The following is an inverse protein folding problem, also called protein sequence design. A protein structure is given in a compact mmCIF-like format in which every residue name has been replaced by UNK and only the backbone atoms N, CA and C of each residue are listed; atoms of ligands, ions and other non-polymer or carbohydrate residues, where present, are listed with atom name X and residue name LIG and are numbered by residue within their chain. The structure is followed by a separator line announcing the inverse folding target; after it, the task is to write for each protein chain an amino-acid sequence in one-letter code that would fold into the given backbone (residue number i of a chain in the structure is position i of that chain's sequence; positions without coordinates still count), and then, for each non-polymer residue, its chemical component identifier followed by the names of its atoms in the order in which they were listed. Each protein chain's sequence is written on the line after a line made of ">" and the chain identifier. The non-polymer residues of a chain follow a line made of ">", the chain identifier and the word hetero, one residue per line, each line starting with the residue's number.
data_IF_022383850805
#
_entry.id   IF_022383850805
#
_cell.length_a   1.000
_cell.length_b   1.000
_cell.length_c   1.000
_cell.angle_alpha   90.00
_cell.angle_beta   90.00
_cell.angle_gamma   90.00
#
_symmetry.space_group_name_H-M   'P 1'
#
loop_
_entity.id
_entity.type
_entity.pdbx_description
1 polymer ?
#
# COMPACT_ATOMS: atom_id res chain seq x y z
N UNK A 1 -29.72 -29.17 -3.34
CA UNK A 1 -30.17 -29.17 -1.54
C UNK A 1 -29.31 -27.66 -1.38
N UNK A 2 -30.39 -27.60 -0.81
CA UNK A 2 -30.63 -25.88 -0.23
C UNK A 2 -29.35 -24.79 -0.04
N UNK A 3 -29.13 -23.87 -1.25
CA UNK A 3 -28.88 -22.62 -1.28
C UNK A 3 -29.33 -22.10 -0.17
N UNK A 4 -29.05 -21.30 1.02
CA UNK A 4 -29.55 -20.45 1.71
C UNK A 4 -28.91 -19.19 0.90
N UNK A 5 -30.20 -18.33 0.24
CA UNK A 5 -29.44 -16.69 0.01
C UNK A 5 -29.59 -15.45 1.17
N UNK A 6 -28.80 -15.03 1.43
CA UNK A 6 -29.22 -13.60 2.43
C UNK A 6 -29.49 -12.72 1.83
N UNK A 7 -30.88 -12.33 2.23
CA UNK A 7 -31.41 -11.15 1.57
C UNK A 7 -30.89 -9.53 2.00
N UNK A 8 -29.93 -8.73 1.23
CA UNK A 8 -30.02 -7.62 1.77
C UNK A 8 -31.26 -6.25 1.51
N UNK A 9 -32.13 -6.40 2.46
CA UNK A 9 -33.23 -5.69 2.57
C UNK A 9 -32.14 -4.32 2.25
N UNK A 10 -32.56 -2.95 1.39
CA UNK A 10 -32.82 -1.85 1.23
C UNK A 10 -34.04 -1.29 1.86
N UNK A 11 -33.67 -0.46 3.13
CA UNK A 11 -34.97 0.55 3.77
C UNK A 11 -34.84 1.69 3.22
N UNK A 12 -36.43 2.30 2.55
CA UNK A 12 -36.66 3.27 2.03
C UNK A 12 -37.38 4.08 3.17
N UNK A 13 -36.93 5.71 3.48
CA UNK A 13 -37.07 6.10 4.25
C UNK A 13 -38.77 7.04 4.25
N UNK A 14 -39.56 6.73 5.16
CA UNK A 14 -41.07 7.38 5.35
C UNK A 14 -40.48 7.92 6.02
N UNK A 15 -40.83 9.44 6.22
CA UNK A 15 -41.56 10.58 7.19
C UNK A 15 -42.78 10.21 7.69
N UNK A 16 -42.60 9.86 8.73
CA UNK A 16 -44.15 10.13 9.72
C UNK A 16 -44.00 10.53 10.94
N UNK A 17 -43.66 12.34 11.18
CA UNK A 17 -43.85 12.97 12.53
C UNK A 17 -44.79 12.13 13.54
N UNK A 18 -44.50 11.62 15.00
CA UNK A 18 -44.98 11.11 15.91
C UNK A 18 -43.82 11.29 16.72
N UNK A 19 -44.18 11.95 17.92
CA UNK A 19 -43.93 12.16 19.08
C UNK A 19 -44.18 10.41 19.96
N UNK A 20 -43.35 9.65 19.94
CA UNK A 20 -43.26 8.57 20.76
C UNK A 20 -41.76 8.08 20.97
N UNK A 21 -41.21 7.51 22.25
CA UNK A 21 -40.12 7.12 22.61
C UNK A 21 -39.30 5.96 21.95
N UNK A 22 -38.50 6.28 21.07
CA UNK A 22 -38.19 5.39 20.03
C UNK A 22 -37.22 4.35 21.06
N UNK A 23 -37.49 2.85 20.73
CA UNK A 23 -36.43 2.80 21.57
C UNK A 23 -35.17 2.38 21.03
N UNK A 24 -34.26 2.54 22.01
CA UNK A 24 -32.79 2.44 21.45
C UNK A 24 -32.49 1.38 20.57
N UNK A 25 -31.97 2.39 19.54
CA UNK A 25 -31.42 0.96 18.54
C UNK A 25 -30.05 0.80 18.98
N UNK A 26 -29.82 -0.54 18.60
CA UNK A 26 -28.20 -0.57 19.62
C UNK A 26 -27.53 0.01 18.52
N UNK A 27 -26.47 1.13 19.29
CA UNK A 27 -25.59 1.44 18.10
C UNK A 27 -24.84 0.39 17.93
N UNK A 28 -24.32 0.48 16.33
CA UNK A 28 -23.55 -0.69 15.87
C UNK A 28 -21.96 0.01 16.75
N UNK A 29 -21.56 -0.15 17.18
CA UNK A 29 -20.59 0.04 17.93
C UNK A 29 -19.38 -0.45 16.87
N UNK A 30 -18.63 0.46 15.93
CA UNK A 30 -17.32 0.29 15.00
C UNK A 30 -16.66 -0.49 15.64
N UNK A 31 -15.78 -1.65 15.03
CA UNK A 31 -14.90 -2.44 15.62
C UNK A 31 -13.42 -1.46 15.72
N UNK A 32 -13.08 -1.56 16.89
CA UNK A 32 -12.05 -1.62 17.03
C UNK A 32 -10.38 -2.13 16.35
N UNK A 33 -9.48 -1.46 15.81
CA UNK A 33 -8.64 -1.95 15.36
C UNK A 33 -7.15 -0.81 15.13
N UNK A 34 -6.00 -1.72 15.28
CA UNK A 34 -5.06 -1.21 14.75
C UNK A 34 -4.17 -1.07 13.96
N UNK A 35 -4.43 -0.43 12.69
CA UNK A 35 -3.73 -0.93 11.19
C UNK A 35 -2.36 -0.25 11.17
N UNK A 36 -1.78 -0.96 10.31
CA UNK A 36 -0.38 -1.00 9.88
C UNK A 36 -0.12 -1.03 8.15
N UNK A 37 1.36 -0.46 8.01
CA UNK A 37 1.12 -0.71 6.50
C UNK A 37 2.92 -1.46 6.04
N UNK A 38 3.20 -2.42 5.79
CA UNK A 38 4.43 -3.56 5.54
C UNK A 38 4.68 -3.47 4.30
N UNK A 39 5.83 -3.77 3.59
CA UNK A 39 6.43 -3.93 2.33
C UNK A 39 7.57 -5.14 2.29
N UNK A 40 7.63 -5.98 0.87
CA UNK A 40 9.12 -6.67 0.36
C UNK A 40 9.61 -5.43 -0.60
N UNK A 41 11.19 -6.45 -1.10
CA UNK A 41 11.51 -5.63 -2.23
C UNK A 41 12.50 -7.27 -2.33
N UNK A 42 11.86 -7.00 -3.59
CA UNK A 42 12.95 -8.21 -4.30
C UNK A 42 13.72 -7.53 -6.18
N UNK A 43 14.88 -7.16 -6.19
CA UNK A 43 15.47 -7.53 -7.21
C UNK A 43 15.87 -7.97 -7.82
N UNK A 44 15.25 -8.45 -9.39
CA UNK A 44 16.15 -9.21 -10.56
C UNK A 44 16.97 -9.19 -10.75
N UNK A 45 18.09 -9.63 -10.46
CA UNK A 45 20.23 -9.18 -11.04
C UNK A 45 19.84 -9.08 -12.21
N UNK A 46 19.60 -10.45 -13.24
CA UNK A 46 19.82 -10.31 -14.66
C UNK A 46 18.87 -8.91 -15.30
N UNK A 47 17.80 -8.57 -15.20
CA UNK A 47 17.01 -7.86 -15.65
C UNK A 47 16.97 -6.37 -14.85
N UNK A 48 17.52 -6.22 -13.55
CA UNK A 48 16.90 -5.31 -12.83
C UNK A 48 15.84 -4.41 -12.55
N UNK A 49 14.89 -5.39 -12.82
CA UNK A 49 13.47 -5.54 -12.18
C UNK A 49 13.58 -5.33 -10.20
N UNK A 50 12.66 -4.26 -10.24
CA UNK A 50 12.46 -4.38 -8.59
C UNK A 50 11.40 -4.38 -8.33
N UNK A 51 11.01 -5.27 -7.11
CA UNK A 51 9.31 -5.92 -7.26
C UNK A 51 9.08 -5.15 -5.89
N UNK A 52 8.41 -4.13 -5.59
CA UNK A 52 7.90 -3.76 -4.10
C UNK A 52 6.81 -4.29 -3.88
N UNK A 53 6.19 -5.36 -3.11
CA UNK A 53 5.37 -6.32 -2.60
C UNK A 53 4.94 -4.81 -1.50
N UNK A 54 3.53 -4.81 -0.83
CA UNK A 54 2.94 -3.54 -0.13
C UNK A 54 1.49 -4.78 0.26
N UNK A 55 1.39 -4.42 1.73
CA UNK A 55 0.26 -4.87 2.28
C UNK A 55 -0.24 -3.75 3.23
N UNK A 56 -1.26 -3.30 3.46
CA UNK A 56 -1.86 -2.89 4.58
C UNK A 56 -3.27 -3.67 5.25
N UNK A 57 -3.15 -3.25 6.14
CA UNK A 57 -4.15 -4.15 7.35
C UNK A 57 -4.64 -3.56 8.28
N UNK A 58 -5.37 -4.12 8.93
CA UNK A 58 -6.49 -3.63 9.80
C UNK A 58 -6.46 -4.92 10.48
N UNK A 59 -6.04 -5.40 12.50
CA UNK A 59 -6.32 -5.99 13.22
C UNK A 59 -7.12 -5.49 14.10
N UNK A 60 -7.59 -6.65 14.73
CA UNK A 60 -8.85 -6.26 16.21
C UNK A 60 -7.42 -6.66 17.45
N UNK A 61 -8.47 -6.44 18.05
CA UNK A 61 -7.61 -6.89 19.58
C UNK A 61 -7.14 -8.50 19.72
N UNK A 62 -7.19 -9.35 19.31
CA UNK A 62 -7.14 -10.98 19.29
C UNK A 62 -5.88 -10.87 17.78
N UNK A 63 -6.05 -9.86 17.24
CA UNK A 63 -4.48 -9.95 16.24
C UNK A 63 -5.02 -10.74 14.82
N UNK A 64 -6.17 -10.47 14.89
CA UNK A 64 -6.73 -11.34 13.21
C UNK A 64 -6.97 -10.02 12.25
N UNK A 65 -6.91 -10.58 11.25
CA UNK A 65 -6.93 -9.39 9.79
C UNK A 65 -8.42 -9.08 9.86
N UNK A 66 -8.74 -7.75 10.36
CA UNK A 66 -10.48 -7.20 10.35
C UNK A 66 -10.53 -7.30 8.73
N UNK A 67 -9.92 -6.63 7.75
CA UNK A 67 -9.36 -6.31 6.45
C UNK A 67 -8.45 -5.90 6.06
N UNK A 68 -8.30 -6.02 4.67
CA UNK A 68 -6.40 -6.25 4.22
C UNK A 68 -6.49 -5.57 2.74
N UNK A 69 -5.54 -4.87 2.27
CA UNK A 69 -5.43 -4.76 0.98
C UNK A 69 -3.85 -4.99 0.26
N UNK A 70 -3.52 -5.86 -0.97
CA UNK A 70 -2.17 -5.91 -1.18
C UNK A 70 -2.18 -5.39 -2.16
N UNK A 71 -0.47 -4.64 -2.71
CA UNK A 71 -0.33 -4.80 -4.12
C UNK A 71 1.08 -5.23 -4.51
N UNK A 72 1.41 -5.15 -5.54
CA UNK A 72 2.84 -5.18 -5.90
C UNK A 72 3.11 -4.41 -7.37
N UNK A 73 4.15 -3.41 -7.20
CA UNK A 73 4.73 -2.33 -8.13
C UNK A 73 5.92 -3.31 -8.67
N UNK A 74 5.89 -3.67 -10.10
CA UNK A 74 7.24 -3.89 -10.55
C UNK A 74 8.10 -2.76 -11.70
N UNK A 75 8.91 -2.31 -11.45
CA UNK A 75 9.90 -1.41 -11.81
C UNK A 75 10.94 -2.12 -12.03
N UNK A 76 11.03 -2.18 -13.84
CA UNK A 76 12.56 -2.05 -14.48
C UNK A 76 13.56 -1.01 -14.70
N UNK A 77 14.18 -0.93 -13.75
CA UNK A 77 15.83 -0.19 -13.49
C UNK A 77 16.59 -0.13 -14.53
N UNK A 78 16.86 0.29 -15.46
CA UNK A 78 18.12 -0.39 -16.27
C UNK A 78 19.08 1.35 -16.73
N UNK A 79 20.16 0.68 -16.87
CA UNK A 79 21.81 1.73 -17.11
C UNK A 79 21.97 1.89 -18.07
N UNK A 80 21.77 2.44 -19.08
CA UNK A 80 22.68 3.06 -20.17
C UNK A 80 23.40 4.14 -19.85
N UNK A 81 24.67 4.17 -20.54
CA UNK A 81 25.74 5.06 -19.89
C UNK A 81 25.69 4.90 -18.88
N UNK A 82 25.51 6.43 -18.12
CA UNK A 82 25.72 7.14 -17.01
C UNK A 82 24.36 7.38 -16.49
N UNK A 83 23.18 7.21 -17.13
CA UNK A 83 21.61 7.92 -17.09
C UNK A 83 20.71 6.28 -16.85
N UNK A 84 20.24 6.11 -15.94
CA UNK A 84 19.16 5.70 -15.07
C UNK A 84 17.71 6.00 -15.94
N UNK A 85 16.93 5.08 -16.27
CA UNK A 85 15.47 4.99 -16.84
C UNK A 85 14.79 3.94 -16.16
N UNK A 86 13.93 3.98 -16.51
CA UNK A 86 12.21 3.08 -16.07
C UNK A 86 12.41 1.98 -17.73
N UNK A 87 13.01 0.87 -17.73
CA UNK A 87 12.86 0.01 -19.27
C UNK A 87 11.30 0.26 -19.46
N UNK A 88 11.34 -1.15 -20.42
CA UNK A 88 10.15 -1.64 -20.71
C UNK A 88 9.00 -1.98 -19.95
N UNK A 89 8.01 -1.49 -19.45
CA UNK A 89 6.95 -2.09 -18.02
C UNK A 89 5.60 -2.37 -18.78
N UNK A 90 4.58 -2.33 -17.99
CA UNK A 90 3.04 -2.70 -18.32
C UNK A 90 2.37 -0.99 -19.29
N UNK A 91 2.73 -0.58 -17.96
CA UNK A 91 2.06 0.62 -18.51
C UNK A 91 2.62 1.95 -17.14
N UNK A 92 2.30 3.32 -17.54
CA UNK A 92 2.93 4.28 -16.20
C UNK A 92 1.39 5.40 -16.67
N UNK A 93 1.48 5.99 -15.52
CA UNK A 93 0.79 7.11 -15.19
C UNK A 93 1.54 8.06 -14.58
N UNK A 94 0.96 9.38 -14.52
CA UNK A 94 1.28 10.74 -13.54
C UNK A 94 1.95 9.77 -12.22
N UNK A 95 1.68 8.97 -11.94
CA UNK A 95 2.20 8.47 -10.74
C UNK A 95 3.32 7.39 -10.38
N UNK A 96 3.82 7.25 -11.52
CA UNK A 96 5.30 6.93 -12.10
C UNK A 96 4.63 5.54 -12.98
N UNK A 97 5.29 4.61 -12.35
CA UNK A 97 4.99 2.85 -13.73
C UNK A 97 3.63 2.66 -12.25
N UNK A 98 2.66 1.66 -13.41
CA UNK A 98 1.40 1.06 -12.61
C UNK A 98 1.77 0.45 -11.85
N UNK A 99 1.05 0.08 -10.91
CA UNK A 99 0.96 -1.65 -10.19
C UNK A 99 0.06 -2.33 -10.56
N UNK A 100 0.40 -3.54 -9.78
CA UNK A 100 -0.68 -4.86 -10.19
C UNK A 100 -2.15 -4.09 -10.26
N UNK A 101 -2.60 -3.86 -9.52
CA UNK A 101 -3.75 -3.74 -9.12
C UNK A 101 -4.11 -2.75 -10.68
N UNK A 102 -3.60 -1.69 -10.42
CA UNK A 102 -3.44 -0.58 -11.31
C UNK A 102 -3.71 -1.12 -12.71
N UNK A 103 -3.03 -2.04 -13.16
CA UNK A 103 -3.02 -2.50 -14.39
C UNK A 103 -4.61 -3.80 -14.14
N UNK A 104 -4.46 -4.11 -13.74
CA UNK A 104 -5.93 -5.24 -13.69
C UNK A 104 -6.16 -6.22 -14.84
N UNK A 105 -6.59 -6.21 -15.75
CA UNK A 105 -6.81 -6.65 -17.37
C UNK A 105 -5.63 -6.73 -18.23
N UNK A 106 -4.97 -5.51 -18.21
CA UNK A 106 -3.57 -5.14 -18.65
C UNK A 106 -2.14 -5.46 -18.30
N UNK A 107 -2.78 -6.34 -17.22
CA UNK A 107 -1.37 -7.51 -16.59
C UNK A 107 -1.37 -8.54 -17.50
N UNK A 108 -2.53 -9.23 -18.07
CA UNK A 108 -2.69 -10.34 -18.76
C UNK A 108 -1.88 -11.48 -18.37
N UNK A 109 -2.48 -11.84 -17.51
CA UNK A 109 -2.26 -13.08 -16.64
C UNK A 109 -2.87 -13.78 -16.93
N UNK A 110 -4.53 -13.86 -17.06
CA UNK A 110 -5.85 -15.12 -17.01
C UNK A 110 -5.34 -16.01 -18.17
N UNK A 111 -4.63 -16.07 -19.19
CA UNK A 111 -3.83 -17.05 -20.24
C UNK A 111 -2.91 -17.54 -19.83
N UNK A 112 -2.48 -17.49 -18.57
CA UNK A 112 -0.89 -17.58 -17.77
C UNK A 112 -0.86 -18.34 -16.51
N UNK A 113 -2.39 -18.00 -15.87
CA UNK A 113 -3.13 -18.46 -14.42
C UNK A 113 -3.09 -20.24 -14.40
N UNK A 114 -3.52 -20.54 -13.43
CA UNK A 114 -3.62 -21.83 -13.83
C UNK A 114 -5.15 -21.93 -13.26
N UNK A 115 -5.64 -20.90 -12.74
CA UNK A 115 -7.06 -20.23 -12.61
C UNK A 115 -7.52 -19.67 -13.63
N UNK A 116 -6.90 -19.27 -14.24
CA UNK A 116 -7.78 -18.54 -15.86
C UNK A 116 -8.37 -17.10 -15.37
N UNK A 117 -7.36 -16.41 -14.41
CA UNK A 117 -7.72 -15.56 -13.33
C UNK A 117 -6.69 -14.65 -13.81
N UNK A 118 -6.97 -13.09 -13.86
CA UNK A 118 -6.05 -11.70 -13.75
C UNK A 118 -5.76 -11.69 -12.73
N UNK A 119 -4.37 -10.85 -11.76
CA UNK A 119 -3.64 -10.53 -11.28
C UNK A 119 -4.31 -10.10 -10.25
N UNK A 120 -4.90 -8.96 -10.06
CA UNK A 120 -5.44 -7.96 -9.44
C UNK A 120 -6.88 -8.94 -8.79
N UNK A 121 -7.95 -9.72 -9.58
CA UNK A 121 -8.42 -10.79 -8.80
C UNK A 121 -8.04 -12.08 -7.92
N UNK A 122 -6.54 -12.28 -8.32
CA UNK A 122 -5.73 -13.24 -7.18
C UNK A 122 -5.46 -12.21 -6.10
N UNK A 123 -4.92 -11.71 -5.93
CA UNK A 123 -4.45 -10.78 -5.10
C UNK A 123 -5.72 -10.06 -4.06
N UNK A 124 -6.62 -9.66 -4.70
CA UNK A 124 -8.11 -9.89 -4.02
C UNK A 124 -8.48 -10.85 -3.26
N UNK A 125 -8.30 -12.01 -4.00
CA UNK A 125 -8.82 -13.06 -2.78
C UNK A 125 -8.00 -13.47 -1.88
N UNK A 126 -6.97 -13.57 -2.18
CA UNK A 126 -5.87 -13.51 -1.27
C UNK A 126 -6.38 -12.68 0.15
N UNK A 127 -6.31 -11.44 0.15
CA UNK A 127 -6.60 -10.66 0.84
C UNK A 127 -7.77 -10.73 1.60
N UNK A 128 -8.74 -11.28 0.87
CA UNK A 128 -10.56 -12.06 1.58
C UNK A 128 -9.52 -13.02 2.52
N UNK A 129 -8.79 -13.71 1.57
CA UNK A 129 -8.60 -14.96 2.52
C UNK A 129 -7.96 -14.83 4.23
N UNK A 130 -7.28 -14.03 4.28
CA UNK A 130 -6.28 -13.29 5.60
C UNK A 130 -7.68 -12.91 6.20
N UNK A 131 -9.01 -12.44 6.17
CA UNK A 131 -9.91 -11.96 6.68
C UNK A 131 -10.07 -13.26 8.00
N UNK A 132 -10.34 -12.64 8.95
CA UNK A 132 -10.70 -13.73 10.17
C UNK A 132 -9.43 -14.20 11.24
N UNK A 133 -8.07 -14.72 10.25
CA UNK A 133 -7.10 -15.66 10.48
C UNK A 133 -5.97 -14.07 11.30
N UNK A 134 -4.82 -14.83 12.01
CA UNK A 134 -3.55 -13.82 12.82
C UNK A 134 -2.74 -14.58 11.81
N UNK A 135 -1.83 -14.00 11.48
CA UNK A 135 -0.41 -13.81 10.68
C UNK A 135 0.05 -15.22 10.68
N UNK A 136 -0.22 -15.66 11.85
CA UNK A 136 0.92 -17.15 12.18
C UNK A 136 -0.34 -18.00 11.48
N UNK A 137 -1.61 -17.82 11.63
CA UNK A 137 -2.78 -19.05 10.83
C UNK A 137 -2.34 -18.74 9.17
N UNK A 138 -2.34 -17.50 8.52
CA UNK A 138 -2.44 -17.00 7.33
C UNK A 138 -0.79 -17.83 6.83
N UNK A 139 0.60 -17.66 7.88
CA UNK A 139 1.65 -18.35 7.12
C UNK A 139 1.41 -19.67 7.21
N UNK A 140 0.48 -20.12 8.19
CA UNK A 140 0.44 -21.62 8.25
C UNK A 140 -0.12 -22.54 6.94
N UNK A 141 -1.41 -21.75 6.84
CA UNK A 141 -1.98 -21.97 5.64
C UNK A 141 -1.66 -21.40 4.03
N UNK A 142 -0.76 -20.67 3.61
CA UNK A 142 -0.13 -20.50 2.25
C UNK A 142 0.05 -21.72 1.42
N UNK A 143 0.01 -22.78 1.72
CA UNK A 143 0.44 -23.89 1.02
C UNK A 143 -0.95 -25.04 1.03
N UNK A 144 -2.17 -24.64 1.51
CA UNK A 144 -3.50 -25.08 1.44
C UNK A 144 -3.73 -24.97 0.38
N UNK A 145 -4.92 -25.97 0.27
CA UNK A 145 -5.80 -26.35 -1.06
C UNK A 145 -6.60 -25.00 -0.70
N UNK A 146 -6.94 -24.34 0.12
CA UNK A 146 -7.97 -23.37 0.27
C UNK A 146 -7.77 -21.90 -0.50
N UNK A 147 -6.87 -21.79 -0.05
CA UNK A 147 -5.98 -20.53 -1.17
C UNK A 147 -5.23 -21.08 -2.24
N UNK A 148 -5.08 -22.00 -2.39
CA UNK A 148 -5.05 -22.29 -4.20
C UNK A 148 -5.78 -22.53 -4.54
N UNK A 149 -7.16 -22.52 -4.15
CA UNK A 149 -8.67 -22.75 -4.93
C UNK A 149 -8.93 -21.82 -5.38
N UNK A 150 -8.25 -19.96 -5.18
CA UNK A 150 -8.80 -18.69 -5.00
C UNK A 150 -7.63 -18.38 -5.66
N UNK A 151 -6.18 -18.70 -5.50
CA UNK A 151 -5.16 -17.86 -5.64
C UNK A 151 -3.79 -18.52 -5.87
N UNK A 152 -3.31 -18.70 -7.10
CA UNK A 152 -2.34 -19.25 -7.93
C UNK A 152 -0.73 -18.41 -8.47
N UNK A 153 -0.98 -17.49 -7.47
CA UNK A 153 0.53 -16.34 -7.68
C UNK A 153 1.14 -16.84 -6.55
N UNK A 154 2.77 -16.12 -6.44
CA UNK A 154 3.36 -16.71 -4.97
C UNK A 154 3.39 -15.79 -4.38
N UNK A 155 2.40 -16.15 -3.43
CA UNK A 155 2.16 -15.37 -2.33
C UNK A 155 2.99 -14.67 -1.08
N UNK A 156 4.23 -15.44 -0.82
CA UNK A 156 5.29 -15.41 -0.21
C UNK A 156 5.31 -13.96 0.34
N UNK A 157 6.16 -12.83 -0.63
CA UNK A 157 5.88 -11.74 -0.28
C UNK A 157 5.02 -10.74 0.30
N UNK A 158 3.92 -11.31 -0.11
CA UNK A 158 2.44 -10.75 0.23
C UNK A 158 1.95 -10.72 1.69
N UNK A 159 2.56 -11.74 2.14
CA UNK A 159 2.49 -12.42 3.14
C UNK A 159 3.73 -12.10 4.03
N UNK A 160 4.96 -12.07 3.66
CA UNK A 160 6.10 -11.32 4.38
C UNK A 160 5.32 -9.90 4.90
N UNK A 161 4.84 -9.23 4.07
CA UNK A 161 4.33 -8.11 3.65
C UNK A 161 3.38 -7.48 5.02
N UNK A 162 2.37 -8.43 5.21
CA UNK A 162 1.07 -8.59 6.20
C UNK A 162 1.94 -8.77 7.45
N UNK A 163 3.09 -9.54 7.45
CA UNK A 163 3.80 -9.80 9.18
C UNK A 163 4.31 -8.56 9.26
N UNK A 164 5.18 -7.71 8.62
CA UNK A 164 5.46 -6.42 8.29
C UNK A 164 4.30 -5.68 8.67
N UNK A 165 3.42 -5.38 8.10
CA UNK A 165 2.23 -4.66 8.49
C UNK A 165 1.31 -4.63 10.20
N UNK A 166 1.71 -6.24 10.03
CA UNK A 166 1.54 -6.27 11.98
C UNK A 166 2.34 -5.94 12.75
N UNK A 167 3.53 -5.88 12.42
CA UNK A 167 5.03 -5.63 13.38
C UNK A 167 4.97 -4.04 13.53
N UNK A 168 4.53 -3.14 12.61
CA UNK A 168 4.43 -1.86 12.39
C UNK A 168 3.08 -1.13 12.72
N UNK A 169 2.09 -1.89 12.80
CA UNK A 169 0.84 -1.41 12.97
C UNK A 169 0.58 -0.40 14.34
N UNK A 170 -0.14 0.94 14.08
CA UNK A 170 -0.26 1.88 15.25
C UNK A 170 -0.72 1.40 16.37
N UNK A 171 -0.08 2.03 17.22
CA UNK A 171 -0.79 1.87 19.00
C UNK A 171 -2.01 2.36 19.11
N UNK A 172 -2.56 3.75 18.15
CA UNK A 172 -3.09 4.37 17.96
C UNK A 172 -4.20 3.16 17.76
N UNK A 173 -5.83 3.17 18.25
CA UNK A 173 -6.66 2.51 17.50
C UNK A 173 -7.89 3.47 17.21
N UNK A 174 -8.41 2.97 15.31
CA UNK A 174 -9.30 3.62 14.90
C UNK A 174 -10.70 2.87 15.26
N UNK A 175 -11.56 3.66 15.61
CA UNK A 175 -12.93 2.52 15.26
C UNK A 175 -13.38 3.04 13.76
N UNK A 176 -13.63 1.38 13.15
CA UNK A 176 -14.18 1.51 11.95
C UNK A 176 -15.35 0.63 11.85
N UNK A 177 -16.20 1.45 11.17
CA UNK A 177 -17.62 0.25 10.94
C UNK A 177 -17.73 0.38 9.19
N UNK A 178 -17.75 -0.43 8.67
CA UNK A 178 -17.68 -1.28 7.41
C UNK A 178 -16.81 -0.19 6.37
N UNK A 179 -15.81 0.17 6.89
CA UNK A 179 -14.24 0.86 6.08
C UNK A 179 -13.81 -0.53 5.60
N UNK A 180 -13.56 0.06 4.46
CA UNK A 180 -12.34 -1.13 3.53
C UNK A 180 -11.63 -0.56 3.53
N UNK A 181 -10.24 -1.49 3.85
CA UNK A 181 -8.53 -1.59 3.04
C UNK A 181 -8.05 -0.84 1.53
N UNK A 182 -7.25 0.00 1.78
CA UNK A 182 -6.99 0.11 0.43
C UNK A 182 -5.46 0.25 0.27
N UNK A 183 -4.31 0.09 -0.65
CA UNK A 183 -3.40 0.12 -0.67
C UNK A 183 -2.79 0.97 -1.78
N UNK A 184 -2.42 2.16 -2.04
CA UNK A 184 -1.30 2.88 -3.30
C UNK A 184 -0.25 3.22 -3.39
N UNK A 185 0.52 3.31 -4.02
CA UNK A 185 1.33 3.78 -4.42
C UNK A 185 1.78 4.82 -5.86
N UNK A 186 3.33 5.63 -5.81
CA UNK A 186 3.50 6.27 -6.93
C UNK A 186 5.23 5.86 -6.64
N UNK A 187 6.04 6.29 -7.86
CA UNK A 187 7.09 5.50 -8.13
C UNK A 187 8.12 6.80 -8.62
N UNK A 188 9.05 6.38 -8.31
CA UNK A 188 10.13 8.00 -9.39
C UNK A 188 11.73 7.19 -9.43
N UNK A 189 12.08 7.00 -10.52
CA UNK A 189 13.36 6.81 -10.61
C UNK A 189 14.66 7.75 -11.01
N UNK A 190 15.81 8.26 -9.81
CA UNK A 190 16.33 9.71 -10.34
C UNK A 190 17.74 8.93 -11.15
N UNK A 191 17.55 9.69 -12.43
CA UNK A 191 18.38 9.26 -13.37
C UNK A 191 19.75 9.15 -13.09
N UNK A 192 20.65 9.62 -11.71
CA UNK A 192 21.53 10.38 -11.92
C UNK A 192 21.88 9.05 -11.10
N UNK A 193 21.27 8.39 -10.18
CA UNK A 193 21.79 7.72 -9.23
C UNK A 193 20.92 6.33 -8.90
N UNK A 194 20.13 5.83 -10.21
CA UNK A 194 19.66 4.74 -9.86
C UNK A 194 18.58 4.33 -8.88
N UNK A 195 18.56 5.51 -7.58
CA UNK A 195 17.97 5.47 -7.08
C UNK A 195 16.21 5.18 -7.14
N UNK A 196 15.36 4.74 -7.07
CA UNK A 196 14.16 3.92 -7.39
C UNK A 196 13.59 4.95 -5.66
N UNK A 197 12.31 5.66 -6.05
CA UNK A 197 11.48 5.78 -4.79
C UNK A 197 10.04 5.30 -4.93
N UNK A 198 10.12 4.53 -3.79
CA UNK A 198 8.23 4.53 -4.28
C UNK A 198 7.65 5.01 -3.03
N UNK A 199 6.83 5.47 -2.53
CA UNK A 199 5.79 6.40 -1.79
C UNK A 199 4.85 5.36 -1.59
N UNK A 200 4.41 4.73 -0.40
CA UNK A 200 3.29 4.14 0.03
C UNK A 200 2.63 4.70 0.79
N UNK A 201 1.30 4.32 0.68
CA UNK A 201 -0.11 4.34 1.47
C UNK A 201 -1.14 3.26 1.59
N UNK A 202 -1.13 3.05 2.84
CA UNK A 202 -2.80 2.46 3.45
C UNK A 202 -3.68 3.15 3.64
N UNK A 203 -4.79 2.97 4.05
CA UNK A 203 -5.93 3.64 4.77
C UNK A 203 -6.88 2.94 5.02
N UNK A 204 -7.51 3.05 5.89
CA UNK A 204 -9.38 2.10 6.08
C UNK A 204 -10.17 3.60 5.73
N UNK A 205 -11.09 3.36 4.73
CA UNK A 205 -11.72 4.15 3.77
C UNK A 205 -13.64 3.71 3.80
N UNK A 206 -14.02 4.62 3.94
CA UNK A 206 -15.65 4.68 3.95
C UNK A 206 -15.83 5.80 2.35
N UNK A 207 -16.47 5.18 1.56
CA UNK A 207 -16.81 6.35 0.34
C UNK A 207 -15.35 6.47 0.04
N UNK A 208 -15.46 8.01 0.49
CA UNK A 208 -14.19 8.89 -0.05
C UNK A 208 -13.33 9.38 1.70
N UNK A 209 -13.96 8.72 2.37
CA UNK A 209 -13.06 9.78 4.46
C UNK A 209 -12.11 8.55 4.61
N UNK A 210 -10.76 8.83 4.85
CA UNK A 210 -10.06 8.26 6.13
C UNK A 210 -10.38 7.85 6.80
N UNK A 211 -10.56 6.48 7.64
CA UNK A 211 -10.48 6.53 9.37
C UNK A 211 -9.25 6.65 9.44
N UNK A 212 -8.36 5.67 9.30
CA UNK A 212 -7.13 5.27 9.19
C UNK A 212 -5.91 5.20 8.23
N UNK A 213 -5.09 5.86 8.50
CA UNK A 213 -3.74 6.31 7.81
C UNK A 213 -2.54 5.28 8.01
N UNK A 214 -1.82 4.72 7.18
CA UNK A 214 -0.15 4.35 7.36
C UNK A 214 0.52 5.11 5.88
N UNK A 215 1.42 5.64 5.80
CA UNK A 215 2.44 6.16 5.14
C UNK A 215 3.68 5.64 5.12
N UNK A 216 4.61 5.07 3.92
CA UNK A 216 5.88 4.81 4.12
C UNK A 216 6.62 5.72 2.52
N UNK A 217 7.82 5.52 3.13
CA UNK A 217 8.71 5.94 1.82
C UNK A 217 10.10 4.76 1.79
N UNK A 218 9.90 3.58 -0.02
CA UNK A 218 10.79 3.12 0.31
C UNK A 218 11.88 3.42 -0.46
N UNK A 219 13.41 3.32 -0.45
CA UNK A 219 14.08 3.56 -1.21
C UNK A 219 15.14 2.70 -1.39
N UNK A 220 15.01 2.29 -3.06
CA UNK A 220 15.87 1.10 -3.50
C UNK A 220 16.94 1.94 -3.93
N UNK A 221 18.31 1.46 -3.69
CA UNK A 221 19.54 2.53 -4.44
C UNK A 221 19.69 0.96 -5.39
N UNK A 222 19.65 1.01 -6.57
CA UNK A 222 19.79 0.34 -7.57
C UNK A 222 21.33 0.22 -7.94
N UNK A 223 22.26 -0.22 -7.87
CA UNK A 223 23.12 -0.56 -8.73
C UNK A 223 23.71 -1.29 -10.14
N UNK A 224 24.45 -1.25 -11.08
CA UNK A 224 24.56 -1.86 -12.14
C UNK A 224 26.06 -2.01 -12.57
N UNK A 225 26.86 -3.28 -13.20
CA UNK A 225 28.22 -3.07 -13.04
C UNK A 225 27.83 -4.48 -14.80
N UNK A 226 28.54 -3.47 -15.78
CA UNK A 226 28.49 -4.17 -17.12
C UNK A 226 29.79 -4.90 -17.11
N UNK A 227 29.98 -6.84 -17.85
CA UNK A 227 31.18 -6.81 -17.98
C UNK A 227 31.23 -7.57 -19.44
N UNK A 228 32.23 -7.17 -20.32
CA UNK A 228 32.50 -7.53 -21.38
C UNK A 228 32.04 -6.45 -22.81
N UNK A 229 32.26 -6.72 -23.96
CA UNK A 229 32.22 -5.45 -24.77
C UNK A 229 31.35 -5.73 -26.11
N UNK A 230 30.39 -4.83 -26.62
CA UNK A 230 29.27 -5.20 -27.62
C UNK A 230 28.81 -5.94 -27.75
N UNK A 231 28.46 -6.55 -28.17
CA UNK A 231 27.03 -7.67 -28.13
C UNK A 231 27.06 -8.69 -27.32
N UNK A 232 28.46 -9.37 -26.68
CA UNK A 232 28.90 -10.00 -25.30
C UNK A 232 28.88 -9.56 -23.91
N UNK A 233 27.99 -7.90 -24.06
CA UNK A 233 28.42 -7.00 -22.59
C UNK A 233 27.06 -7.73 -21.91
N UNK A 234 27.28 -7.94 -20.86
CA UNK A 234 26.33 -8.55 -19.81
C UNK A 234 26.25 -7.55 -18.75
N UNK A 235 24.99 -6.96 -18.16
CA UNK A 235 24.86 -6.21 -17.05
C UNK A 235 24.31 -6.83 -16.15
N UNK A 236 24.95 -6.73 -14.85
CA UNK A 236 24.00 -7.64 -13.60
C UNK A 236 23.86 -6.19 -12.73
N UNK A 237 22.93 -6.60 -12.13
CA UNK A 237 22.04 -5.38 -11.22
C UNK A 237 22.14 -5.80 -9.55
N UNK A 238 22.07 -4.96 -8.67
CA UNK A 238 22.92 -5.29 -7.39
C UNK A 238 22.04 -4.02 -6.46
N UNK A 239 21.47 -4.33 -5.22
CA UNK A 239 21.64 -3.53 -4.04
C UNK A 239 22.76 -2.61 -3.94
N UNK A 240 22.58 -1.21 -4.03
CA UNK A 240 23.83 -0.63 -3.39
C UNK A 240 23.95 -0.61 -2.48
N UNK A 241 25.33 -0.28 -1.84
CA UNK A 241 25.36 0.17 -0.13
C UNK A 241 25.14 1.97 -0.34
N UNK A 242 24.17 1.91 1.09
CA UNK A 242 23.33 2.81 1.08
C UNK A 242 22.72 2.94 2.58
N UNK A 243 22.43 4.07 3.07
CA UNK A 243 21.27 3.84 4.61
C UNK A 243 20.26 3.33 4.43
N UNK A 244 19.83 3.05 3.21
CA UNK A 244 18.41 2.59 2.67
C UNK A 244 18.69 0.79 2.59
N UNK A 245 19.83 0.32 2.94
CA UNK A 245 20.18 -1.65 3.01
C UNK A 245 20.94 -1.20 4.55
N UNK A 246 20.21 -2.73 4.64
CA UNK A 246 20.30 -3.46 6.21
C UNK A 246 20.23 -4.88 5.91
N UNK A 247 21.72 -5.76 5.93
CA UNK A 247 21.85 -6.98 6.15
C UNK A 247 21.33 -7.49 4.65
N UNK A 248 21.52 -6.93 3.46
CA UNK A 248 21.45 -7.02 2.34
C UNK A 248 19.93 -7.00 1.72
N UNK A 249 18.65 -6.35 2.73
CA UNK A 249 17.55 -5.82 2.77
C UNK A 249 17.32 -4.26 2.28
N UNK A 250 16.42 -4.01 1.99
CA UNK A 250 15.97 -2.91 1.69
C UNK A 250 14.88 -2.19 3.07
N UNK A 251 15.41 -0.74 3.99
CA UNK A 251 15.07 -0.26 4.42
C UNK A 251 14.68 0.84 4.76
N UNK A 252 12.94 1.07 5.00
CA UNK A 252 12.16 2.12 4.58
C UNK A 252 12.48 3.38 5.45
N UNK A 253 11.90 4.54 5.31
CA UNK A 253 12.29 5.79 5.97
C UNK A 253 11.90 5.57 7.48
N UNK A 254 10.04 4.83 7.43
CA UNK A 254 9.66 4.65 8.65
C UNK A 254 10.57 3.15 9.77
N UNK A 255 11.35 2.71 9.05
CA UNK A 255 11.85 1.54 9.81
C UNK A 255 13.66 2.15 10.17
N UNK A 256 13.98 2.87 8.99
CA UNK A 256 15.65 3.83 10.06
C UNK A 256 15.30 4.78 10.99
N UNK A 257 13.59 5.13 11.37
CA UNK A 257 13.62 6.26 12.11
C UNK A 257 14.81 7.45 11.76
N UNK A 258 15.35 7.61 13.57
CA UNK A 258 16.30 8.31 14.15
C UNK A 258 17.81 8.17 12.85
N UNK A 259 18.02 7.34 12.56
CA UNK A 259 18.91 7.19 11.79
C UNK A 259 18.85 7.34 10.12
N UNK A 260 17.61 7.95 9.52
CA UNK A 260 17.32 8.70 8.82
C UNK A 260 17.94 9.86 8.35
N UNK A 261 18.31 10.39 9.88
CA UNK A 261 19.24 11.52 10.38
C UNK A 261 18.49 13.05 9.48
N UNK A 262 17.55 13.31 10.04
CA UNK A 262 16.35 14.48 9.18
C UNK A 262 16.27 15.80 10.20
N UNK A 263 16.52 15.21 11.47
CA UNK A 263 16.09 16.05 12.40
C UNK A 263 16.73 17.74 12.48
N UNK A 264 18.09 17.44 12.20
CA UNK A 264 18.59 18.96 12.24
C UNK A 264 18.87 19.30 10.74
N UNK A 265 17.63 19.34 9.69
CA UNK A 265 17.35 19.73 8.79
C UNK A 265 16.23 20.18 8.55
N UNK A 266 15.18 19.19 8.92
CA UNK A 266 13.91 19.64 9.03
C UNK A 266 13.22 20.43 10.29
N UNK A 267 12.34 21.15 9.90
CA UNK A 267 11.67 22.48 10.63
C UNK A 267 10.99 21.54 11.60
N UNK A 268 10.25 19.87 11.72
CA UNK A 268 9.37 19.58 12.03
C UNK A 268 9.84 18.01 12.25
N UNK A 269 11.15 18.18 12.84
CA UNK A 269 12.07 16.93 13.34
C UNK A 269 12.00 15.99 12.53
N UNK A 270 12.60 14.53 12.57
CA UNK A 270 12.76 13.56 12.08
C UNK A 270 11.52 12.92 10.78
N UNK A 271 11.58 12.37 9.88
CA UNK A 271 10.36 12.00 8.72
C UNK A 271 9.59 10.92 9.82
N UNK A 272 9.81 10.17 10.40
CA UNK A 272 9.04 9.17 10.90
C UNK A 272 8.08 9.90 12.00
N UNK A 273 8.24 11.28 12.73
CA UNK A 273 7.63 12.09 13.30
C UNK A 273 6.63 12.84 12.83
N UNK A 274 7.31 13.05 11.50
CA UNK A 274 6.55 13.70 10.35
C UNK A 274 5.01 12.98 9.93
N UNK A 275 5.56 11.65 9.28
CA UNK A 275 4.65 10.95 8.92
C UNK A 275 3.40 10.80 9.88
N UNK A 276 4.02 10.16 11.42
CA UNK A 276 2.99 10.11 11.71
C UNK A 276 1.80 10.99 12.32
N UNK A 277 2.36 12.35 12.33
CA UNK A 277 1.73 13.75 12.45
C UNK A 277 1.06 13.83 10.91
N UNK A 278 1.45 13.65 9.75
CA UNK A 278 0.83 13.38 8.31
C UNK A 278 -0.53 12.50 8.35
N UNK A 279 -0.78 11.17 9.19
CA UNK A 279 -1.13 10.33 9.18
C UNK A 279 -2.72 10.71 10.20
N UNK A 280 -2.08 11.53 11.53
CA UNK A 280 -2.80 12.17 12.20
C UNK A 280 -3.76 13.14 11.59
N UNK A 281 -3.47 13.62 10.82
CA UNK A 281 -4.27 15.16 10.09
C UNK A 281 -4.76 14.97 8.97
N UNK A 282 -4.81 13.56 8.34
CA UNK A 282 -5.41 12.51 7.56
C UNK A 282 -7.04 11.92 8.19
N UNK A 283 -6.41 11.95 8.94
CA UNK A 283 -7.84 11.28 9.75
C UNK A 283 -9.25 11.93 10.01
N UNK A 284 -10.39 11.24 9.63
CA UNK A 284 -11.56 11.93 9.27
C UNK A 284 -11.84 13.20 7.93
N UNK A 285 -10.87 12.74 7.36
CA UNK A 285 -10.86 13.96 5.93
C UNK A 285 -11.48 12.76 4.61
N UNK A 286 -11.67 13.55 4.25
CA UNK A 286 -12.26 13.40 2.18
C UNK A 286 -11.08 13.28 1.62
N UNK A 287 -10.72 12.46 0.57
CA UNK A 287 -9.16 12.37 0.17
C UNK A 287 -9.44 13.95 -0.69
N UNK A 288 -10.43 14.37 -1.38
CA UNK A 288 -10.34 15.57 -2.42
C UNK A 288 -9.84 16.66 -1.50
N UNK A 289 -10.38 16.79 -0.09
CA UNK A 289 -9.81 17.64 0.87
C UNK A 289 -8.68 17.46 0.80
N UNK A 290 -7.58 16.54 1.71
CA UNK A 290 -6.83 16.24 1.78
C UNK A 290 -5.55 16.89 0.54
N UNK A 291 -6.51 16.29 -1.02
CA UNK A 291 -5.54 16.68 -2.14
C UNK A 291 -5.24 18.35 -1.91
N UNK A 292 -6.53 19.01 -1.69
CA UNK A 292 -7.02 20.47 -1.99
C UNK A 292 -5.69 20.76 -0.89
N UNK A 293 -5.25 20.41 -0.09
CA UNK A 293 -3.64 21.03 1.45
C UNK A 293 -2.40 20.94 0.40
N UNK A 294 -2.38 20.25 -0.80
CA UNK A 294 -0.65 20.34 -1.64
C UNK A 294 -0.99 21.67 -2.46
N UNK A 295 0.05 22.23 -2.38
CA UNK A 295 0.30 23.34 -3.36
C UNK A 295 0.99 22.70 -4.62
N UNK A 296 1.52 23.47 -5.96
CA UNK A 296 1.89 23.02 -6.67
C UNK A 296 3.73 22.68 -7.02
N UNK A 297 4.70 23.09 -5.35
CA UNK A 297 5.87 22.30 -5.25
C UNK A 297 5.48 21.29 -4.30
N UNK A 298 4.42 20.70 -4.69
CA UNK A 298 4.34 19.39 -3.57
C UNK A 298 4.58 19.07 -2.63
N UNK A 299 4.44 20.36 -1.64
CA UNK A 299 4.26 20.58 -0.03
C UNK A 299 2.55 21.20 -0.11
N UNK A 300 2.50 21.11 1.51
CA UNK A 300 1.35 21.22 2.01
C UNK A 300 1.50 22.63 2.02
N UNK A 301 0.14 23.31 1.44
CA UNK A 301 -0.19 24.75 1.82
C UNK A 301 0.02 25.29 3.11
N UNK A 302 0.26 26.71 3.15
CA UNK A 302 0.75 27.27 4.36
C UNK A 302 -0.92 27.50 4.89
N UNK A 303 -1.17 27.39 6.18
CA UNK A 303 -1.82 27.19 6.71
C UNK A 303 -3.02 25.75 7.32
N UNK A 304 -2.44 25.26 5.87
CA UNK A 304 -3.10 23.74 5.95
C UNK A 304 -3.20 23.08 7.44
N UNK A 305 -3.53 22.08 7.78
CA UNK A 305 -3.63 20.64 8.58
C UNK A 305 -2.13 19.81 8.32
N UNK A 306 -1.89 20.18 6.69
CA UNK A 306 -1.05 19.04 6.50
C UNK A 306 0.94 20.03 6.77
N UNK A 307 -0.06 21.35 6.42
CA UNK A 307 1.66 22.12 6.62
C UNK A 307 1.99 22.21 8.36
N UNK A 308 0.48 22.02 9.17
CA UNK A 308 0.83 21.87 10.67
C UNK A 308 1.11 20.72 10.79
N UNK A 309 1.43 19.22 10.02
CA UNK A 309 1.61 18.12 9.98
C UNK A 309 3.24 17.79 10.02
N UNK A 310 3.28 18.86 8.50
CA UNK A 310 4.76 17.86 7.55
C UNK A 310 5.44 18.95 7.29
N UNK A 311 6.59 18.96 7.00
CA UNK A 311 7.65 20.18 6.16
C UNK A 311 7.99 19.19 5.04
N UNK A 312 8.28 18.18 4.95
CA UNK A 312 8.58 17.05 3.88
C UNK A 312 7.64 17.41 2.60
N UNK A 313 8.07 16.80 1.23
CA UNK A 313 7.33 17.41 0.23
C UNK A 313 6.15 16.12 0.47
N UNK A 314 4.82 16.24 -0.20
CA UNK A 314 3.81 15.50 0.64
C UNK A 314 2.89 14.65 -0.36
N UNK A 315 3.39 15.26 -1.93
CA UNK A 315 2.64 15.17 -2.71
C UNK A 315 2.54 13.68 -3.14
N UNK A 316 3.37 13.20 -3.24
CA UNK A 316 3.93 11.65 -3.22
C UNK A 316 2.97 10.71 -2.36
N UNK A 317 2.71 11.06 -1.02
CA UNK A 317 2.24 10.24 -0.38
C UNK A 317 0.25 10.52 -0.36
N UNK A 318 0.46 11.97 -0.92
CA UNK A 318 -1.21 12.09 -1.14
C UNK A 318 -1.71 11.69 -2.44
N UNK A 319 -0.88 11.31 -3.53
CA UNK A 319 -1.32 10.38 -4.67
C UNK A 319 -0.90 8.94 -4.16
N UNK A 320 -0.24 8.37 -3.47
CA UNK A 320 -0.41 7.33 -2.86
C UNK A 320 -1.39 6.92 -2.06
N UNK A 321 -2.06 8.10 -1.46
CA UNK A 321 -2.90 7.68 -0.22
C UNK A 321 -4.35 7.86 -0.96
N UNK A 322 -4.62 8.85 -2.53
CA UNK A 322 -5.63 9.05 -3.15
C UNK A 322 -5.75 7.85 -4.22
N UNK A 323 -5.00 6.96 -4.30
CA UNK A 323 -5.33 5.63 -4.71
C UNK A 323 -5.78 4.53 -3.82
N UNK A 324 -4.65 4.34 -2.81
CA UNK A 324 -5.55 3.71 -1.95
C UNK A 324 -6.99 3.76 -1.48
N UNK A 325 -7.73 5.00 -1.32
CA UNK A 325 -9.06 5.20 -1.49
C UNK A 325 -9.78 4.83 -2.75
N UNK A 326 -9.48 4.92 -3.79
CA UNK A 326 -10.14 4.42 -5.35
C UNK A 326 -9.47 3.06 -4.69
N UNK A 327 -8.70 2.09 -4.24
CA UNK A 327 -8.98 0.77 -4.59
C UNK A 327 -9.41 0.31 -3.31
N UNK A 328 -9.36 0.97 -2.20
CA UNK A 328 -10.99 0.55 -1.36
C UNK A 328 -12.12 1.09 -1.46
N UNK A 329 -12.64 1.47 -2.40
CA UNK A 329 -13.95 2.03 -2.83
C UNK A 329 -14.40 0.72 -4.04
N UNK A 330 -13.26 0.19 -4.98
CA UNK A 330 -13.96 -1.05 -5.68
C UNK A 330 -14.42 -2.23 -4.96
N UNK A 331 -15.68 -2.32 -5.61
CA UNK A 331 -16.15 -3.64 -5.21
C UNK A 331 -15.67 -4.84 -5.62
N UNK A 332 -15.82 -5.69 -5.04
CA UNK A 332 -15.17 -7.44 -4.93
C UNK A 332 -15.74 -7.81 -6.12
N UNK A 333 -15.33 -7.46 -7.47
CA UNK A 333 -16.40 -8.18 -8.30
C UNK A 333 -15.97 -9.81 -8.63
N UNK A 334 -17.15 -10.50 -7.43
CA UNK A 334 -16.65 -12.11 -7.36
C UNK A 334 -16.68 -12.94 -8.46
#
# INVERSE_FOLDING_TARGET
>A
MKLNKLLVLGAALATLSGCGNTPDQPETKGVEVNSGIGYTVALTASSGQVDVTVAYAAFDKDGKVVDARFDCLQVKCVKTGDEWAVGANKGTNDNGVKSKLELGKDYAMAGKSALGKEVDLQIEALADWTVGKTVAEVKAGIEGEDLKAVCSIKTGDYVEALEMAFNSKSTAKSTVDGAKAGVGMTSSLKASSGELTVNVAGAMVTGTTVYAAAIDEIVVPVTATTEGEGDAATTTYALGEAKYVANGKVVSKAQLKDGYAMAGKATKGEWYVQADAFEAAVEGKEIATIKGQVGDNGKATEGSDLAGAASITVVGYVNALAEAVAYAALEHVG
#
